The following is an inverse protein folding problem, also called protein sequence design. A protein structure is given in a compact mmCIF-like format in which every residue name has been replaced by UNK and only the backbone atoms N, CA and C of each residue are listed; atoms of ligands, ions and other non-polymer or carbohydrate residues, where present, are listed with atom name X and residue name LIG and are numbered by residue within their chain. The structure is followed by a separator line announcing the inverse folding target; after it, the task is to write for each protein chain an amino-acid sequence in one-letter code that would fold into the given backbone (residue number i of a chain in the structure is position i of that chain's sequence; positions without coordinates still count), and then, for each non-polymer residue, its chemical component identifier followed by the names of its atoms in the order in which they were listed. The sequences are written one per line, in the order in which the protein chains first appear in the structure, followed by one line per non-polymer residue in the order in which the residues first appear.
data_IF_599796144971
#
_entry.id   IF_599796144971
#
_cell.length_a   1.000
_cell.length_b   1.000
_cell.length_c   1.000
_cell.angle_alpha   90.00
_cell.angle_beta   90.00
_cell.angle_gamma   90.00
#
_symmetry.space_group_name_H-M   'P 1'
#
loop_
_entity.id
_entity.type
_entity.pdbx_description
1 polymer ?
#
# COMPACT_ATOMS: atom_id res chain seq x y z
N UNK A 1 -3.37 17.42 12.16
CA UNK A 1 -3.12 18.04 11.55
C UNK A 1 -3.20 16.42 10.35
N UNK A 2 -3.88 17.40 9.15
CA UNK A 2 -4.42 16.05 8.05
C UNK A 2 -2.64 15.33 7.84
N UNK A 3 -3.13 13.62 7.43
CA UNK A 3 -2.02 13.28 7.17
C UNK A 3 -1.39 13.49 5.97
N UNK A 4 -0.29 13.47 5.62
CA UNK A 4 0.10 13.51 4.23
C UNK A 4 -0.30 12.35 3.64
N UNK A 5 -0.53 13.09 2.24
CA UNK A 5 -0.75 11.34 1.48
C UNK A 5 0.21 11.13 0.10
N UNK A 6 0.30 9.53 -0.19
CA UNK A 6 0.93 9.21 -0.92
C UNK A 6 0.19 8.34 -2.26
N UNK A 7 0.76 8.60 -3.43
CA UNK A 7 0.09 7.40 -4.31
C UNK A 7 1.35 6.48 -5.10
N UNK A 8 1.38 5.42 -4.92
CA UNK A 8 2.57 5.26 -5.43
C UNK A 8 2.20 3.60 -6.23
N UNK A 9 2.63 4.21 -7.71
CA UNK A 9 2.25 3.02 -8.62
C UNK A 9 3.70 2.36 -8.71
N UNK A 10 3.59 0.83 -8.84
CA UNK A 10 4.46 0.01 -8.69
C UNK A 10 4.84 -1.00 -7.32
N UNK A 11 3.54 -0.49 -6.58
CA UNK A 11 3.86 -1.14 -5.07
C UNK A 11 3.64 -2.17 -4.90
N UNK A 12 2.95 -3.60 -5.83
CA UNK A 12 3.73 -5.22 -5.75
C UNK A 12 4.94 -5.08 -6.12
N UNK A 13 6.13 -3.82 -6.58
CA UNK A 13 7.52 -3.93 -6.53
C UNK A 13 8.35 -4.10 -5.30
N UNK A 14 9.25 -4.16 -5.84
CA UNK A 14 10.43 -4.35 -4.09
C UNK A 14 10.32 -3.02 -3.58
N UNK A 15 10.89 -2.17 -4.47
CA UNK A 15 11.12 -1.00 -4.36
C UNK A 15 9.79 -0.16 -3.27
N UNK A 16 8.60 -0.60 -4.31
CA UNK A 16 7.47 -0.02 -4.01
C UNK A 16 6.66 -0.42 -2.63
N UNK A 17 7.14 -1.59 -2.34
CA UNK A 17 6.54 -2.23 -0.73
C UNK A 17 7.47 -1.66 -0.17
N UNK A 18 9.07 -1.60 0.02
CA UNK A 18 9.82 -0.67 0.72
C UNK A 18 9.36 1.11 0.84
N UNK A 19 9.16 1.37 0.01
CA UNK A 19 8.58 2.69 0.30
C UNK A 19 7.61 2.70 0.83
N UNK A 20 6.39 1.72 0.68
CA UNK A 20 4.73 2.26 1.50
C UNK A 20 5.10 1.74 2.97
N UNK A 21 6.01 0.78 3.38
CA UNK A 21 6.26 0.87 4.81
C UNK A 21 7.06 1.87 5.09
N UNK A 22 8.12 2.56 4.60
CA UNK A 22 8.82 3.58 5.05
C UNK A 22 8.01 4.80 4.91
N UNK A 23 7.16 5.21 4.11
CA UNK A 23 6.06 6.11 4.67
C UNK A 23 5.28 6.18 5.24
N UNK A 24 4.21 4.78 5.51
CA UNK A 24 3.45 4.49 6.74
C UNK A 24 4.12 4.72 7.80
N UNK A 25 5.51 4.83 7.96
CA UNK A 25 5.97 4.60 9.04
C UNK A 25 6.29 5.98 10.04
N UNK A 26 6.49 7.15 8.81
CA UNK A 26 6.43 8.15 8.75
C UNK A 26 4.64 8.76 8.80
N UNK A 27 4.11 8.55 9.32
CA UNK A 27 2.47 8.63 9.03
C UNK A 27 1.50 9.66 7.75
N UNK A 28 2.04 8.74 6.80
CA UNK A 28 1.56 8.89 5.56
C UNK A 28 0.27 8.29 5.54
N UNK A 29 -0.74 9.11 4.71
CA UNK A 29 -1.48 7.62 4.20
C UNK A 29 -1.13 7.13 2.82
N UNK A 30 -1.19 5.84 2.54
CA UNK A 30 -0.63 5.36 1.48
C UNK A 30 -1.72 4.93 0.49
N UNK A 31 -1.54 5.33 -0.94
CA UNK A 31 -2.71 4.64 -1.88
C UNK A 31 -1.72 3.83 -3.00
N UNK A 32 -2.27 2.50 -2.83
CA UNK A 32 -1.57 1.71 -4.27
C UNK A 32 -1.94 1.30 -5.51
N UNK A 33 -1.45 1.49 -6.35
CA UNK A 33 -2.27 0.76 -7.83
C UNK A 33 -1.43 -0.27 -7.98
N UNK A 34 -2.36 -1.69 -7.75
CA UNK A 34 -1.99 -2.89 -8.63
C UNK A 34 -2.90 -2.98 -9.60
N UNK A 35 -1.92 -3.51 -10.35
CA UNK A 35 -2.60 -4.28 -11.83
C UNK A 35 -2.96 -5.67 -11.83
N UNK A 36 -4.36 -5.53 -12.62
CA UNK A 36 -5.18 -6.83 -12.59
C UNK A 36 -4.66 -8.53 -12.43
N UNK A 37 -3.03 -8.10 -13.46
CA UNK A 37 -2.37 -9.41 -13.42
C UNK A 37 -1.48 -9.79 -12.64
N UNK A 38 -1.45 -8.67 -10.94
CA UNK A 38 0.28 -8.60 -10.15
C UNK A 38 -0.04 -10.10 -9.37
N UNK A 39 -1.22 -11.76 -9.75
CA UNK A 39 -1.28 -12.44 -8.96
C UNK A 39 0.34 -12.87 -8.08
N UNK A 40 1.11 -12.65 -8.89
CA UNK A 40 2.20 -13.22 -7.73
C UNK A 40 3.09 -12.95 -7.17
N UNK A 41 2.78 -11.36 -6.90
CA UNK A 41 3.73 -10.71 -6.11
C UNK A 41 3.24 -10.04 -4.70
N UNK A 42 1.66 -10.19 -4.23
CA UNK A 42 0.87 -9.82 -3.60
C UNK A 42 1.39 -10.20 -1.70
N UNK A 43 2.11 -11.40 -1.65
CA UNK A 43 2.79 -11.70 -0.84
C UNK A 43 3.75 -10.64 -0.06
N UNK A 44 4.58 -10.06 -0.83
CA UNK A 44 5.20 -9.05 -0.02
C UNK A 44 4.38 -7.49 0.42
N UNK A 45 2.87 -7.60 -0.12
CA UNK A 45 2.19 -6.18 0.65
C UNK A 45 1.21 -6.83 1.57
N UNK A 46 1.31 -8.25 1.62
CA UNK A 46 0.09 -9.82 2.43
C UNK A 46 0.31 -9.05 3.68
N UNK A 47 1.21 -8.46 4.57
CA UNK A 47 1.36 -7.36 5.33
C UNK A 47 0.43 -6.09 5.80
N UNK A 48 0.32 -5.48 4.52
CA UNK A 48 0.11 -4.24 4.73
C UNK A 48 -1.89 -4.20 3.87
N UNK A 49 -1.83 -5.48 3.32
CA UNK A 49 -3.16 -5.98 2.79
C UNK A 49 -4.04 -5.93 3.55
N UNK A 50 -5.27 -4.78 3.52
CA UNK A 50 -6.57 -5.05 4.61
C UNK A 50 -7.41 -5.00 3.55
N UNK A 51 -8.55 -6.24 3.86
CA UNK A 51 -9.57 -6.03 3.12
C UNK A 51 -9.91 -5.19 3.02
N UNK A 52 -10.34 -5.09 1.74
CA UNK A 52 -11.38 -3.42 1.09
C UNK A 52 -12.80 -3.58 1.95
N UNK A 53 -13.52 -4.84 2.66
CA UNK A 53 -14.34 -5.28 2.77
C UNK A 53 -14.88 -4.87 4.36
N UNK A 54 -13.09 -4.45 5.14
CA UNK A 54 -13.06 -3.96 6.47
C UNK A 54 -13.08 -2.78 6.53
N UNK A 55 -14.20 -2.60 7.54
CA UNK A 55 -14.53 -0.91 7.91
C UNK A 55 -13.85 -0.42 8.19
N UNK A 56 -12.65 -0.36 8.51
CA UNK A 56 -11.27 0.33 9.07
C UNK A 56 -10.48 0.51 7.70
N UNK A 57 -10.63 -0.77 6.76
CA UNK A 57 -10.09 -0.09 5.39
C UNK A 57 -10.16 1.28 5.03
N UNK A 58 -9.36 2.36 5.64
CA UNK A 58 -9.97 3.67 4.79
C UNK A 58 -8.73 3.83 3.42
N UNK A 59 -9.64 4.09 2.39
CA UNK A 59 -9.60 3.91 1.08
C UNK A 59 -9.11 5.76 0.55
#
# INVERSE_FOLDING_TARGET
MAKKKALITGITGQDGSYLADFLLSKGYEVHGIIRRSSSFNRERLEHLYVDPRDPHAHL
#
